data_IF_979139947101
#
_entry.id   IF_979139947101
#
_cell.length_a   1.000
_cell.length_b   1.000
_cell.length_c   1.000
_cell.angle_alpha   90.00
_cell.angle_beta   90.00
_cell.angle_gamma   90.00
#
_symmetry.space_group_name_H-M   'P 1'
#
loop_
_entity.id
_entity.type
_entity.pdbx_description
1 polymer ?
#
# COMPACT_ATOMS: atom_id res chain seq x y z
N UNK A 1 32.64 -0.98 3.74
CA UNK A 1 31.95 -0.76 5.27
C UNK A 1 31.12 0.80 4.79
N UNK A 2 29.93 0.84 4.59
CA UNK A 2 29.07 1.97 5.08
C UNK A 2 27.87 1.80 5.57
N UNK A 3 27.46 2.05 6.78
CA UNK A 3 26.20 1.42 7.49
C UNK A 3 25.76 2.67 7.58
N UNK A 4 25.01 2.65 6.07
CA UNK A 4 23.77 3.83 5.83
C UNK A 4 22.90 3.64 6.18
N UNK A 5 21.96 4.71 7.07
CA UNK A 5 21.12 5.16 7.98
C UNK A 5 20.02 4.08 7.44
N UNK A 6 19.51 2.94 8.76
CA UNK A 6 18.58 1.67 9.09
C UNK A 6 17.83 2.94 9.02
N UNK A 7 17.23 3.72 8.24
CA UNK A 7 15.39 4.64 8.32
C UNK A 7 14.72 3.60 8.47
N UNK A 8 14.52 3.48 10.32
CA UNK A 8 13.18 2.98 10.85
C UNK A 8 12.02 3.21 9.84
N UNK A 9 11.18 2.06 9.98
CA UNK A 9 10.27 2.72 9.05
C UNK A 9 8.59 2.74 10.14
N UNK A 10 8.54 4.30 10.06
CA UNK A 10 7.66 5.08 10.62
C UNK A 10 6.23 4.17 10.94
N UNK A 11 6.09 3.38 10.81
CA UNK A 11 5.42 2.30 11.43
C UNK A 11 5.55 2.29 13.17
N UNK A 12 6.22 2.60 13.65
CA UNK A 12 6.60 3.20 15.15
C UNK A 12 5.36 3.60 15.97
N UNK A 13 4.96 4.72 15.23
CA UNK A 13 3.74 5.33 15.96
C UNK A 13 2.25 4.76 15.49
N UNK A 14 2.95 3.73 14.55
CA UNK A 14 1.31 2.97 14.20
C UNK A 14 1.46 1.38 15.34
N UNK A 15 2.27 1.49 15.66
CA UNK A 15 2.88 -0.18 16.85
C UNK A 15 2.94 0.19 18.16
N UNK A 16 2.54 1.68 18.49
CA UNK A 16 2.14 1.70 19.74
C UNK A 16 0.45 1.63 19.77
N UNK A 17 -0.15 1.64 18.82
CA UNK A 17 -1.81 1.38 19.27
C UNK A 17 -1.95 0.13 19.30
N UNK A 18 -1.45 -1.03 17.72
CA UNK A 18 -2.21 -1.31 17.37
C UNK A 18 -1.52 -2.80 18.62
N UNK A 19 -0.44 -2.85 19.11
CA UNK A 19 0.00 -3.69 20.28
C UNK A 19 -0.95 -3.48 21.82
N UNK A 20 -1.34 -2.30 21.99
CA UNK A 20 -2.40 -1.95 23.33
C UNK A 20 -3.60 -2.47 22.83
N UNK A 21 -4.30 -2.42 21.52
CA UNK A 21 -5.91 -2.88 20.98
C UNK A 21 -5.46 -4.73 20.96
N UNK A 22 -4.31 -5.25 20.59
CA UNK A 22 -3.95 -6.82 20.54
C UNK A 22 -4.21 -7.60 22.19
N UNK A 23 -3.76 -6.81 23.52
CA UNK A 23 -3.82 -7.64 24.36
C UNK A 23 -4.62 -7.76 25.43
N UNK A 24 -6.39 -6.96 25.05
CA UNK A 24 -7.16 -6.97 25.60
C UNK A 24 -8.59 -7.79 24.82
N UNK A 25 -7.85 -8.17 23.72
CA UNK A 25 -8.96 -8.31 22.43
C UNK A 25 -9.50 -10.26 22.82
N UNK A 26 -8.42 -10.88 23.39
CA UNK A 26 -8.32 -12.30 23.71
C UNK A 26 -9.67 -12.95 23.81
N UNK A 27 -11.14 -12.14 24.02
CA UNK A 27 -11.96 -12.83 24.68
C UNK A 27 -13.22 -11.92 24.01
N UNK A 28 -13.14 -10.96 23.25
CA UNK A 28 -14.03 -9.92 22.32
C UNK A 28 -14.83 -10.81 21.69
N UNK A 29 -16.30 -10.23 21.75
CA UNK A 29 -17.35 -11.09 20.58
C UNK A 29 -16.91 -10.32 19.81
N UNK A 30 -16.94 -10.65 18.17
CA UNK A 30 -17.29 -10.33 16.74
C UNK A 30 -17.77 -8.77 16.85
N UNK A 31 -18.80 -8.75 17.56
CA UNK A 31 -19.96 -8.00 17.70
C UNK A 31 -19.61 -6.59 18.54
N UNK A 32 -18.56 -6.50 19.72
CA UNK A 32 -18.05 -5.92 20.38
C UNK A 32 -17.15 -5.00 19.15
N UNK A 33 -15.80 -5.57 18.87
CA UNK A 33 -15.19 -5.50 17.61
C UNK A 33 -15.90 -4.62 16.44
N UNK A 34 -16.82 -5.41 16.18
CA UNK A 34 -17.66 -4.43 14.90
C UNK A 34 -18.14 -2.63 15.51
N UNK A 35 -18.60 -2.73 16.63
CA UNK A 35 -19.04 -1.87 17.36
C UNK A 35 -17.97 -0.79 17.62
N UNK A 36 -16.95 -1.54 17.75
CA UNK A 36 -15.71 -0.36 18.29
C UNK A 36 -15.01 0.06 17.29
N UNK A 37 -14.68 -0.51 16.01
CA UNK A 37 -14.31 -0.46 14.58
C UNK A 37 -15.58 0.75 14.12
N UNK A 38 -16.47 0.86 14.23
CA UNK A 38 -17.44 1.59 13.48
C UNK A 38 -17.71 2.91 14.69
N UNK A 39 -17.51 2.75 16.05
CA UNK A 39 -17.17 4.28 16.49
C UNK A 39 -15.90 4.94 15.86
N UNK A 40 -14.66 4.32 15.63
CA UNK A 40 -13.75 4.87 15.44
C UNK A 40 -13.72 5.22 13.78
N UNK A 41 -15.04 5.34 13.26
CA UNK A 41 -15.05 5.53 11.53
C UNK A 41 -14.18 4.47 10.65
N UNK A 42 -13.80 3.25 11.35
CA UNK A 42 -13.33 2.17 10.50
C UNK A 42 -14.80 1.18 9.71
N UNK A 43 -14.90 1.05 8.30
CA UNK A 43 -15.38 0.12 7.72
C UNK A 43 -14.97 -0.73 6.86
N UNK A 44 -14.97 -2.16 6.81
CA UNK A 44 -14.84 -2.81 6.09
C UNK A 44 -14.54 -2.43 4.22
N UNK A 45 -13.44 -2.49 4.17
CA UNK A 45 -13.43 -2.57 2.68
C UNK A 45 -12.49 -3.93 1.81
N UNK A 46 -13.18 -3.75 0.76
CA UNK A 46 -12.61 -5.68 -0.09
C UNK A 46 -11.58 -5.04 -0.71
N UNK A 47 -10.37 -5.58 -1.04
CA UNK A 47 -8.51 -5.41 -1.24
C UNK A 47 -8.91 -5.48 -2.43
N UNK A 48 -8.48 -4.06 -3.33
CA UNK A 48 -8.24 -4.18 -5.02
C UNK A 48 -7.57 -6.21 -5.05
N UNK A 49 -8.34 -6.42 -6.12
CA UNK A 49 -7.89 -8.07 -6.74
C UNK A 49 -6.93 -7.53 -8.06
N UNK A 50 -5.47 -6.97 -6.95
CA UNK A 50 -4.82 -6.84 -8.19
C UNK A 50 -3.07 -7.67 -8.05
N UNK A 51 -2.71 -7.89 -9.01
CA UNK A 51 -0.75 -8.22 -8.58
C UNK A 51 -0.37 -7.66 -7.73
N UNK A 52 -0.01 -8.34 -6.48
CA UNK A 52 0.76 -7.55 -5.82
C UNK A 52 2.54 -6.74 -6.31
N UNK A 53 2.48 -5.82 -6.69
CA UNK A 53 3.60 -5.19 -6.93
C UNK A 53 4.43 -5.32 -6.05
N UNK A 54 5.78 -6.23 -6.55
CA UNK A 54 6.98 -5.42 -5.97
C UNK A 54 7.89 -4.05 -5.23
N UNK A 55 8.40 -4.58 -4.40
CA UNK A 55 8.90 -2.86 -4.17
C UNK A 55 9.44 -2.57 -5.35
N UNK A 56 10.56 -2.69 -5.84
CA UNK A 56 10.57 -2.66 -6.66
C UNK A 56 10.08 -2.04 -8.29
N UNK A 57 8.80 -3.16 -8.61
CA UNK A 57 7.86 -2.63 -9.40
C UNK A 57 7.12 -1.24 -8.82
N UNK A 58 7.10 -1.01 -7.62
CA UNK A 58 6.62 0.11 -7.18
C UNK A 58 7.46 1.11 -7.67
N UNK A 59 8.75 1.37 -7.52
CA UNK A 59 9.53 2.05 -7.61
C UNK A 59 9.52 2.84 -8.78
N UNK A 60 10.38 1.82 -9.87
CA UNK A 60 10.05 1.99 -11.39
C UNK A 60 8.90 2.73 -12.31
N UNK A 61 8.00 1.81 -11.37
CA UNK A 61 6.77 2.45 -12.47
C UNK A 61 6.31 3.44 -11.59
N UNK A 62 6.59 4.31 -10.40
CA UNK A 62 6.92 5.54 -10.21
C UNK A 62 7.60 6.25 -10.85
N UNK A 63 8.93 6.20 -11.08
CA UNK A 63 10.01 7.15 -11.41
C UNK A 63 9.39 7.44 -12.81
N UNK A 64 9.23 6.21 -13.74
CA UNK A 64 8.76 6.01 -15.25
C UNK A 64 7.53 7.58 -15.18
N UNK A 65 6.43 7.18 -14.49
CA UNK A 65 5.34 8.23 -14.69
C UNK A 65 5.83 9.69 -14.16
N UNK A 66 6.81 9.44 -13.14
CA UNK A 66 7.28 11.04 -12.95
C UNK A 66 7.81 12.17 -13.82
N UNK A 67 9.12 10.98 -14.41
CA UNK A 67 9.63 11.80 -15.51
C UNK A 67 9.18 11.71 -16.76
N UNK A 68 7.59 11.33 -16.87
CA UNK A 68 6.93 11.26 -18.46
C UNK A 68 5.60 12.00 -17.96
N UNK A 69 5.80 13.00 -16.79
CA UNK A 69 4.77 13.49 -15.92
C UNK A 69 4.21 14.34 -17.12
N UNK A 70 5.16 15.61 -18.10
CA UNK A 70 4.94 16.50 -18.95
C UNK A 70 4.51 16.20 -20.44
N UNK A 71 4.84 14.96 -20.37
CA UNK A 71 4.62 14.51 -21.68
C UNK A 71 3.25 14.42 -22.49
N UNK A 72 2.73 14.99 -23.41
CA UNK A 72 1.65 15.48 -24.43
C UNK A 72 2.25 15.35 -25.61
N UNK A 73 2.90 15.94 -26.78
CA UNK A 73 3.76 15.53 -28.07
C UNK A 73 4.20 14.31 -28.12
N UNK A 74 5.28 13.60 -26.95
CA UNK A 74 5.98 12.54 -27.23
C UNK A 74 5.31 11.12 -26.94
N UNK A 75 3.81 10.90 -26.26
CA UNK A 75 2.90 9.92 -27.04
C UNK A 75 2.75 9.77 -28.50
N UNK A 76 2.60 10.41 -29.36
CA UNK A 76 2.55 10.68 -30.81
C UNK A 76 3.41 9.20 -31.15
N UNK A 77 4.85 9.75 -30.79
CA UNK A 77 5.70 9.07 -30.88
C UNK A 77 6.08 7.47 -30.80
N UNK A 78 4.97 7.08 -30.13
CA UNK A 78 5.16 5.89 -28.61
C UNK A 78 3.92 4.76 -29.48
N UNK A 79 4.80 3.53 -30.14
CA UNK A 79 4.19 2.40 -30.72
C UNK A 79 3.73 1.26 -29.63
N UNK A 80 2.91 1.03 -28.91
CA UNK A 80 2.43 0.17 -27.79
C UNK A 80 2.32 -1.60 -28.51
N UNK A 81 2.93 -2.26 -28.08
CA UNK A 81 2.60 -3.64 -28.55
C UNK A 81 2.29 -4.49 -27.32
N UNK A 82 2.07 -5.71 -27.33
CA UNK A 82 1.35 -6.78 -26.58
C UNK A 82 0.82 -8.52 -27.47
N UNK A 83 1.38 -8.88 -26.05
CA UNK A 83 0.59 -10.39 -26.76
C UNK A 83 -0.16 -10.60 -25.96
N UNK A 84 -1.80 -11.19 -26.62
CA UNK A 84 -2.74 -11.80 -26.09
C UNK A 84 -2.90 -13.04 -26.20
N UNK A 85 -3.36 -14.19 -25.10
CA UNK A 85 -3.52 -15.37 -25.76
C UNK A 85 -4.61 -15.98 -26.81
N UNK A 86 -4.50 -16.03 -27.58
CA UNK A 86 -6.02 -16.32 -28.18
C UNK A 86 -6.53 -17.99 -27.88
#
# INVERSE_FOLDING_TARGET
MDLGEYDEPTWSIASTSVHHFTREQANLSVRTIRRRLQQSGLCARRPLLGLPLTQNHRRLRRQWCDERRMWVAEWDEVVFTDKSRI
#
